data_IF_649207930874
#
_entry.id   IF_649207930874
#
_cell.length_a   1.000
_cell.length_b   1.000
_cell.length_c   1.000
_cell.angle_alpha   90.00
_cell.angle_beta   90.00
_cell.angle_gamma   90.00
#
_symmetry.space_group_name_H-M   'P 1'
#
loop_
_entity.id
_entity.type
_entity.pdbx_description
1 polymer ?
#
# COMPACT_ATOMS: atom_id res chain seq x y z
N UNK A 1 -38.92 42.50 -55.11
CA UNK A 1 -38.35 43.80 -54.82
C UNK A 1 -37.98 43.66 -53.42
N UNK A 2 -37.07 44.55 -53.11
CA UNK A 2 -36.27 44.95 -51.64
C UNK A 2 -36.23 43.35 -50.97
N UNK A 3 -34.39 43.99 -51.00
CA UNK A 3 -33.48 44.26 -50.10
C UNK A 3 -33.22 43.72 -48.95
N UNK A 4 -31.91 42.70 -49.09
CA UNK A 4 -30.68 43.38 -48.47
C UNK A 4 -30.92 44.42 -47.38
N UNK A 5 -30.14 43.74 -46.23
CA UNK A 5 -29.52 44.81 -45.00
C UNK A 5 -28.54 43.06 -44.27
N UNK A 6 -26.90 43.56 -44.40
CA UNK A 6 -26.11 43.02 -43.96
C UNK A 6 -26.02 43.68 -42.79
N UNK A 7 -25.74 42.96 -41.52
CA UNK A 7 -24.82 43.85 -40.61
C UNK A 7 -23.69 42.80 -40.16
N UNK A 8 -22.99 43.62 -40.42
CA UNK A 8 -21.65 42.96 -39.82
C UNK A 8 -21.30 43.68 -38.66
N UNK A 9 -21.21 43.09 -37.69
CA UNK A 9 -20.45 43.31 -35.99
C UNK A 9 -20.37 42.36 -35.34
N UNK A 10 -19.19 41.42 -35.17
CA UNK A 10 -18.60 42.17 -34.27
C UNK A 10 -17.44 41.03 -34.27
N UNK A 11 -16.31 41.18 -34.69
CA UNK A 11 -15.14 39.91 -34.45
C UNK A 11 -13.92 40.57 -33.48
N UNK A 12 -14.35 40.69 -32.08
CA UNK A 12 -13.22 41.27 -31.47
C UNK A 12 -13.18 41.10 -29.81
N UNK A 13 -13.92 40.23 -29.34
CA UNK A 13 -13.79 39.60 -27.93
C UNK A 13 -13.48 37.92 -27.04
N UNK A 14 -12.50 37.45 -28.42
CA UNK A 14 -12.33 35.96 -27.94
C UNK A 14 -10.70 35.89 -27.62
N UNK A 15 -10.58 37.08 -27.75
CA UNK A 15 -9.18 36.52 -27.09
C UNK A 15 -8.49 36.93 -25.53
N UNK A 16 -9.36 37.51 -24.88
CA UNK A 16 -8.94 37.90 -23.36
C UNK A 16 -9.51 36.91 -22.79
N UNK A 17 -10.19 35.85 -22.49
CA UNK A 17 -10.88 34.82 -21.76
C UNK A 17 -9.64 33.64 -22.02
N UNK A 18 -8.81 33.63 -22.76
CA UNK A 18 -8.14 32.05 -22.51
C UNK A 18 -7.31 32.42 -21.80
N UNK A 19 -6.37 33.70 -21.44
CA UNK A 19 -5.39 33.85 -21.16
C UNK A 19 -5.67 33.92 -19.16
N UNK A 20 -6.73 34.15 -18.95
CA UNK A 20 -7.17 34.38 -17.26
C UNK A 20 -7.48 33.12 -17.11
N UNK A 21 -8.04 31.96 -17.91
CA UNK A 21 -8.32 30.93 -17.53
C UNK A 21 -6.82 29.73 -17.06
N UNK A 22 -5.94 30.31 -18.11
CA UNK A 22 -4.70 29.53 -18.04
C UNK A 22 -4.07 30.09 -16.87
N UNK A 23 -4.29 31.26 -16.04
CA UNK A 23 -3.50 31.97 -14.70
C UNK A 23 -4.33 31.70 -14.04
N UNK A 24 -5.57 31.21 -13.59
CA UNK A 24 -6.27 30.64 -12.73
C UNK A 24 -6.24 29.13 -12.61
N UNK A 25 -5.77 28.17 -13.51
CA UNK A 25 -5.39 27.03 -13.29
C UNK A 25 -4.29 26.68 -12.66
N UNK A 26 -3.30 27.34 -13.09
CA UNK A 26 -1.66 27.04 -12.67
C UNK A 26 -1.73 27.61 -11.32
N UNK A 27 -2.89 28.96 -10.73
CA UNK A 27 -2.60 29.01 -9.30
C UNK A 27 -3.00 28.43 -8.43
N UNK A 28 -4.08 27.48 -9.11
CA UNK A 28 -4.79 26.21 -8.46
C UNK A 28 -3.84 25.47 -8.23
N UNK A 29 -3.32 24.99 -9.27
CA UNK A 29 -2.51 23.49 -9.12
C UNK A 29 -1.09 23.79 -8.45
N UNK A 30 -0.62 24.96 -7.89
CA UNK A 30 0.05 25.45 -7.36
C UNK A 30 -0.24 25.43 -5.62
N UNK A 31 -1.45 26.09 -5.37
CA UNK A 31 -1.85 26.08 -4.15
C UNK A 31 -2.19 24.62 -3.85
N UNK A 32 -2.56 23.51 -4.78
CA UNK A 32 -2.97 22.24 -4.62
C UNK A 32 -1.40 21.08 -4.25
N UNK A 33 -0.43 22.09 -4.65
CA UNK A 33 0.65 21.38 -4.97
C UNK A 33 1.47 21.51 -3.35
N UNK A 34 1.60 23.40 -2.84
CA UNK A 34 1.47 23.61 -1.59
C UNK A 34 0.73 23.27 -0.36
N UNK A 35 -0.33 23.03 -0.82
CA UNK A 35 -1.51 22.00 0.34
C UNK A 35 -0.63 20.60 0.34
N UNK A 36 -0.45 19.77 -0.90
CA UNK A 36 -0.21 18.89 -0.41
C UNK A 36 1.33 18.58 -0.03
N UNK A 37 2.20 19.13 -0.21
CA UNK A 37 3.41 19.35 0.22
C UNK A 37 3.30 19.66 2.00
N UNK A 38 2.35 20.92 2.21
CA UNK A 38 1.97 20.79 3.51
C UNK A 38 1.85 19.87 4.64
N UNK A 39 0.73 19.18 3.66
CA UNK A 39 0.18 17.49 4.40
C UNK A 39 1.12 16.91 4.61
N UNK A 40 2.50 16.57 3.77
CA UNK A 40 3.38 15.74 3.73
C UNK A 40 4.67 16.32 5.11
N UNK A 41 4.40 18.04 5.22
CA UNK A 41 5.22 18.57 5.80
C UNK A 41 4.83 18.23 7.65
N UNK A 42 3.55 18.07 7.90
CA UNK A 42 2.64 17.81 8.77
C UNK A 42 2.35 16.39 9.40
N UNK A 43 2.89 15.81 8.74
CA UNK A 43 2.79 14.10 8.74
C UNK A 43 4.31 13.89 9.52
N UNK A 44 5.24 14.22 10.93
CA UNK A 44 5.89 13.81 11.80
C UNK A 44 5.24 12.65 12.48
N UNK A 45 4.17 11.66 11.44
CA UNK A 45 3.91 10.55 11.37
C UNK A 45 5.13 9.72 11.40
N UNK A 46 5.81 9.47 12.13
CA UNK A 46 6.85 7.98 11.76
C UNK A 46 5.48 7.13 12.02
N UNK A 47 5.46 5.88 10.92
CA UNK A 47 4.22 5.24 10.94
C UNK A 47 4.40 4.86 12.88
N UNK A 48 3.70 4.13 13.98
CA UNK A 48 3.39 4.09 15.41
C UNK A 48 3.46 2.12 15.17
N UNK A 49 3.40 1.92 13.50
CA UNK A 49 3.19 0.57 12.85
C UNK A 49 4.58 -0.43 13.12
N UNK A 50 4.41 -1.79 13.61
CA UNK A 50 5.43 -2.63 12.98
C UNK A 50 5.24 -4.08 12.01
N UNK A 51 6.26 -3.40 11.42
CA UNK A 51 6.83 -4.41 9.87
C UNK A 51 7.52 -5.59 10.63
N UNK A 52 6.66 -6.89 10.71
CA UNK A 52 6.80 -8.57 11.06
C UNK A 52 7.70 -8.90 9.74
N UNK A 53 8.85 -8.91 9.50
CA UNK A 53 9.59 -9.71 8.32
C UNK A 53 9.60 -11.08 8.33
N UNK A 54 9.36 -11.84 7.97
CA UNK A 54 9.73 -13.44 7.98
C UNK A 54 10.44 -13.82 6.37
N UNK A 55 11.76 -13.83 6.59
CA UNK A 55 12.37 -15.17 5.35
C UNK A 55 12.11 -15.84 5.63
N UNK A 56 11.62 -17.07 4.58
CA UNK A 56 11.51 -18.60 4.54
C UNK A 56 12.45 -19.29 3.53
N UNK A 57 12.58 -20.46 4.13
CA UNK A 57 12.83 -21.65 3.17
C UNK A 57 11.93 -22.68 3.68
N UNK A 58 10.94 -23.16 2.33
CA UNK A 58 9.87 -24.55 2.50
C UNK A 58 11.30 -25.55 2.47
N UNK A 59 10.75 -26.66 2.65
CA UNK A 59 11.04 -27.82 2.99
C UNK A 59 11.27 -28.62 1.49
N UNK A 60 12.56 -29.20 0.98
CA UNK A 60 11.75 -29.39 -0.40
C UNK A 60 11.26 -30.31 -1.32
N UNK A 61 10.44 -31.16 -0.23
CA UNK A 61 9.63 -32.24 -0.79
C UNK A 61 7.83 -31.41 -0.54
N UNK A 62 7.69 -29.86 -0.47
CA UNK A 62 7.07 -29.40 -0.17
C UNK A 62 6.01 -28.78 -1.17
N UNK A 63 4.61 -29.39 -1.02
CA UNK A 63 4.09 -29.05 -2.77
C UNK A 63 3.21 -27.60 -2.88
N UNK A 64 3.63 -27.12 -4.27
CA UNK A 64 3.03 -25.52 -4.49
C UNK A 64 1.74 -25.19 -3.54
N UNK A 65 0.93 -25.87 -3.48
CA UNK A 65 -0.53 -26.22 -3.28
C UNK A 65 -0.44 -25.91 -1.25
N UNK A 66 0.69 -26.35 -0.54
CA UNK A 66 1.13 -26.38 0.88
C UNK A 66 1.37 -24.87 1.06
N UNK A 67 2.41 -24.31 0.11
CA UNK A 67 3.30 -23.23 0.11
C UNK A 67 2.19 -21.93 -0.12
N UNK A 68 1.02 -21.92 -0.75
CA UNK A 68 -0.17 -21.35 -1.14
C UNK A 68 -0.93 -21.28 0.14
N UNK A 69 -1.20 -22.31 0.54
CA UNK A 69 -2.35 -22.23 1.75
C UNK A 69 -1.53 -21.50 2.75
N UNK A 70 -0.48 -21.79 2.76
CA UNK A 70 0.43 -20.95 3.99
C UNK A 70 0.42 -19.10 3.87
N UNK A 71 0.65 -19.33 2.35
CA UNK A 71 0.27 -17.47 2.54
C UNK A 71 -0.95 -17.36 2.25
N UNK A 72 -1.91 -17.85 1.79
CA UNK A 72 -3.12 -17.25 2.13
C UNK A 72 -3.45 -17.37 3.38
N UNK A 73 -3.57 -18.32 4.57
CA UNK A 73 -3.57 -18.76 5.78
C UNK A 73 -2.92 -17.03 6.46
N UNK A 74 -1.93 -16.72 6.21
CA UNK A 74 -1.30 -15.27 6.12
C UNK A 74 -2.01 -14.02 5.63
N UNK A 75 -2.34 -14.35 4.67
CA UNK A 75 -3.65 -13.02 4.15
C UNK A 75 -4.73 -12.86 5.38
N UNK A 76 -5.12 -13.99 5.41
CA UNK A 76 -6.26 -13.98 6.08
C UNK A 76 -6.58 -13.85 7.62
N UNK A 77 -5.29 -13.55 8.20
CA UNK A 77 -4.41 -12.73 9.51
C UNK A 77 -5.29 -11.33 9.58
N UNK A 78 -5.56 -10.77 8.52
CA UNK A 78 -5.87 -9.33 8.23
C UNK A 78 -7.17 -9.22 8.82
N UNK A 79 -8.04 -9.93 8.83
CA UNK A 79 -9.41 -11.15 9.26
C UNK A 79 -9.69 -11.64 10.60
N UNK A 80 -9.04 -12.10 10.62
CA UNK A 80 -8.67 -13.02 11.82
C UNK A 80 -8.22 -12.26 13.22
N UNK A 81 -7.18 -11.47 13.14
CA UNK A 81 -6.98 -10.42 13.85
C UNK A 81 -6.70 -8.94 13.56
N UNK A 82 -7.33 -8.40 14.70
CA UNK A 82 -8.04 -7.18 14.03
C UNK A 82 -6.25 -6.31 14.45
N UNK A 83 -5.32 -6.65 15.12
CA UNK A 83 -4.03 -5.99 15.06
C UNK A 83 -3.21 -6.13 13.97
N UNK A 84 -3.52 -7.06 12.98
CA UNK A 84 -2.53 -6.86 11.91
C UNK A 84 -3.23 -6.23 10.59
N UNK A 85 -2.77 -5.34 10.06
CA UNK A 85 -3.26 -3.77 9.02
C UNK A 85 -3.22 -4.54 7.56
N UNK A 86 -1.48 -4.91 7.14
CA UNK A 86 -1.80 -5.99 6.02
C UNK A 86 -0.86 -6.91 5.64
N UNK A 87 -0.72 -7.22 4.68
CA UNK A 87 -0.12 -8.71 4.61
C UNK A 87 0.76 -8.90 3.36
N UNK A 88 1.97 -9.09 2.90
CA UNK A 88 2.43 -9.33 1.50
C UNK A 88 2.97 -10.94 1.37
N UNK A 89 3.08 -11.16 0.65
CA UNK A 89 3.63 -12.36 0.67
C UNK A 89 4.08 -12.65 -0.70
N UNK A 90 4.06 -11.76 -1.87
CA UNK A 90 4.64 -11.75 -3.12
C UNK A 90 6.34 -11.95 -3.24
N UNK A 91 7.21 -12.22 -2.62
CA UNK A 91 8.61 -12.34 -2.73
C UNK A 91 9.13 -12.08 -4.76
N UNK A 92 9.90 -10.61 -4.58
CA UNK A 92 10.05 -10.43 -5.74
C UNK A 92 11.85 -10.83 -6.27
N UNK A 93 12.40 -10.74 -5.06
CA UNK A 93 13.86 -11.29 -4.80
C UNK A 93 13.68 -11.79 -3.59
N UNK A 94 14.54 -12.85 -3.59
CA UNK A 94 15.07 -13.65 -2.58
C UNK A 94 16.33 -13.83 -2.51
N UNK A 95 17.42 -14.06 -1.54
CA UNK A 95 18.44 -14.10 -1.26
C UNK A 95 19.16 -15.35 -0.44
N UNK A 96 20.14 -16.30 -1.23
CA UNK A 96 20.29 -17.04 -0.16
C UNK A 96 19.55 -18.56 -0.42
N UNK A 97 19.39 -18.88 0.73
CA UNK A 97 18.31 -20.68 0.29
C UNK A 97 16.82 -19.79 1.11
N UNK A 98 16.34 -18.51 1.41
CA UNK A 98 15.46 -17.69 1.78
C UNK A 98 14.42 -18.03 0.53
N UNK A 99 13.21 -18.18 0.10
CA UNK A 99 12.85 -18.36 -1.45
C UNK A 99 11.70 -17.88 -1.37
N UNK A 100 11.08 -17.41 0.40
CA UNK A 100 9.83 -16.50 0.11
C UNK A 100 9.98 -15.71 1.38
N UNK A 101 9.20 -14.84 1.50
CA UNK A 101 9.43 -13.26 2.23
C UNK A 101 7.46 -13.03 2.66
N UNK A 102 7.13 -13.15 4.20
CA UNK A 102 5.76 -12.78 4.37
C UNK A 102 6.19 -11.50 5.53
N UNK A 103 5.36 -10.53 4.75
CA UNK A 103 5.91 -9.40 5.67
C UNK A 103 4.41 -8.94 5.90
N UNK A 104 4.38 -8.75 7.16
CA UNK A 104 3.22 -8.37 7.94
C UNK A 104 3.22 -6.99 9.06
N UNK A 105 2.44 -6.22 8.44
CA UNK A 105 1.94 -4.68 9.40
C UNK A 105 0.85 -5.23 10.62
N UNK A 106 1.88 -4.54 11.20
CA UNK A 106 0.75 -4.38 13.18
C UNK A 106 0.96 -2.91 13.07
N UNK A 107 -0.78 -2.88 13.51
CA UNK A 107 -0.92 -1.49 14.10
C UNK A 107 0.01 -0.86 14.78
N UNK A 108 0.34 -1.62 15.61
CA UNK A 108 1.52 -0.88 17.14
C UNK A 108 2.23 -2.56 17.42
N UNK A 109 3.38 -1.72 18.35
CA UNK A 109 3.66 -2.94 19.26
C UNK A 109 3.00 -3.95 20.03
N UNK A 110 2.10 -3.17 20.61
CA UNK A 110 1.46 -4.26 21.34
C UNK A 110 0.61 -5.05 20.98
N UNK A 111 0.04 -4.96 19.37
CA UNK A 111 -0.24 -5.59 18.58
C UNK A 111 0.91 -7.07 18.33
N UNK A 112 1.99 -6.33 17.98
CA UNK A 112 2.45 -7.69 17.72
C UNK A 112 2.73 -8.39 18.50
N UNK A 113 2.98 -8.37 20.06
CA UNK A 113 3.06 -8.77 21.09
C UNK A 113 1.78 -9.61 21.65
N UNK A 114 0.47 -9.28 21.59
CA UNK A 114 -0.47 -9.95 21.40
C UNK A 114 -1.10 -10.94 20.02
N UNK A 115 -0.41 -10.55 19.37
CA UNK A 115 -0.65 -11.79 18.60
C UNK A 115 0.13 -13.20 18.79
N UNK A 116 1.45 -13.22 19.73
CA UNK A 116 2.15 -14.01 19.71
C UNK A 116 1.58 -15.16 20.55
N UNK A 117 1.23 -16.14 19.98
CA UNK A 117 0.56 -17.30 20.74
C UNK A 117 -0.96 -17.02 20.65
N UNK A 118 -1.40 -16.03 20.01
CA UNK A 118 -2.72 -15.97 19.61
C UNK A 118 -3.65 -17.16 19.31
N UNK A 119 -4.78 -17.39 19.13
CA UNK A 119 -5.93 -18.42 18.48
C UNK A 119 -5.46 -18.10 17.01
N UNK A 120 -5.35 -16.85 16.00
CA UNK A 120 -5.48 -16.85 14.89
C UNK A 120 -3.37 -16.98 14.55
N UNK A 121 -2.50 -16.97 15.24
CA UNK A 121 -1.13 -17.25 14.88
C UNK A 121 -1.63 -19.10 15.00
N UNK A 122 -2.04 -19.00 16.05
CA UNK A 122 -2.11 -20.79 16.12
C UNK A 122 -2.99 -21.26 15.03
N UNK A 123 -3.30 -20.95 14.12
CA UNK A 123 -4.44 -21.11 13.44
C UNK A 123 -4.13 -21.17 12.32
N UNK A 124 -2.85 -20.30 11.69
CA UNK A 124 -2.05 -19.95 10.48
C UNK A 124 -0.81 -21.27 10.49
N UNK A 125 -0.50 -21.35 11.69
CA UNK A 125 0.70 -22.50 11.98
C UNK A 125 0.19 -23.75 12.28
N UNK A 126 -1.12 -24.15 12.16
CA UNK A 126 -1.28 -25.39 11.38
C UNK A 126 -0.75 -25.68 9.67
N UNK A 127 -0.75 -24.83 9.19
CA UNK A 127 -0.47 -24.79 7.58
C UNK A 127 0.83 -24.03 7.33
N UNK A 128 1.32 -23.75 8.38
CA UNK A 128 2.91 -23.00 7.94
C UNK A 128 3.89 -23.68 8.79
N UNK A 129 4.16 -24.03 9.72
CA UNK A 129 4.97 -24.39 10.64
C UNK A 129 5.39 -26.08 10.27
N UNK A 130 4.69 -26.87 9.68
CA UNK A 130 5.12 -27.89 9.38
C UNK A 130 5.83 -28.21 7.74
N UNK A 131 5.65 -27.32 7.08
CA UNK A 131 6.68 -27.06 5.95
C UNK A 131 7.57 -26.17 6.05
N UNK A 132 7.62 -25.52 6.90
CA UNK A 132 8.81 -24.63 7.13
C UNK A 132 10.09 -25.32 7.61
N UNK A 133 11.32 -25.03 6.51
CA UNK A 133 12.85 -25.80 6.92
C UNK A 133 13.04 -24.68 7.58
N UNK A 134 13.28 -23.53 7.15
CA UNK A 134 14.10 -22.36 7.47
C UNK A 134 13.48 -21.11 7.49
N UNK A 135 13.34 -20.57 9.31
CA UNK A 135 13.16 -18.85 8.45
C UNK A 135 13.79 -17.89 9.30
N UNK A 136 13.78 -16.91 9.01
CA UNK A 136 14.65 -15.62 10.05
C UNK A 136 13.37 -14.56 10.05
N UNK A 137 13.53 -13.81 11.42
CA UNK A 137 12.10 -12.85 11.27
C UNK A 137 13.20 -11.50 11.72
N UNK A 138 12.40 -10.48 11.33
CA UNK A 138 12.95 -9.20 11.60
C UNK A 138 11.65 -8.21 11.83
N UNK A 139 11.85 -7.41 13.33
CA UNK A 139 10.76 -6.96 13.47
C UNK A 139 11.29 -5.01 13.52
N UNK A 140 10.20 -4.37 12.55
CA UNK A 140 11.24 -3.24 12.33
C UNK A 140 9.79 -2.08 12.84
N UNK A 141 10.32 -1.16 13.50
CA UNK A 141 9.50 0.43 13.47
C UNK A 141 10.05 1.73 13.76
N UNK A 142 9.84 2.81 13.85
CA UNK A 142 10.23 3.84 13.59
C UNK A 142 10.56 4.59 15.09
#
# INVERSE_FOLDING_TARGET
MKKLLITLVSLGVLTLTAVTASAQTKKEERKARKAGAAQMATSDARPKSVLHVITVAFKPDTKPEQIQAALDGAHKLTTTFPGVVRVWTKTIKAQGNRTHVIAMEFKDEQALKDYAGSDAQKEWYTVYEGIRDASTTFDVTN
#
